data_IF_981619825287
#
_entry.id   IF_981619825287
#
_cell.length_a   1.000
_cell.length_b   1.000
_cell.length_c   1.000
_cell.angle_alpha   90.00
_cell.angle_beta   90.00
_cell.angle_gamma   90.00
#
_symmetry.space_group_name_H-M   'P 1'
#
loop_
_entity.id
_entity.type
_entity.pdbx_description
1 polymer ?
#
# COMPACT_ATOMS: atom_id res chain seq x y z
N UNK A 1 -2.76 -4.53 -11.99
CA UNK A 1 -1.92 -5.70 -11.58
C UNK A 1 -3.11 -6.77 -11.34
N UNK A 2 -4.73 -6.53 -11.00
CA UNK A 2 -5.63 -7.38 -11.42
C UNK A 2 -5.90 -8.17 -12.67
N UNK A 3 -5.62 -7.10 -13.58
CA UNK A 3 -5.33 -7.24 -15.08
C UNK A 3 -4.46 -8.53 -15.60
N UNK A 4 -3.24 -8.17 -14.82
CA UNK A 4 -2.47 -9.29 -14.96
C UNK A 4 -1.94 -10.41 -14.18
N UNK A 5 -3.27 -10.30 -13.83
CA UNK A 5 -3.75 -11.98 -13.05
C UNK A 5 -4.71 -12.51 -14.08
N UNK A 6 -5.06 -11.83 -15.16
CA UNK A 6 -6.32 -11.96 -15.56
C UNK A 6 -7.70 -11.39 -14.55
N UNK A 7 -7.40 -11.09 -13.42
CA UNK A 7 -8.88 -10.78 -13.06
C UNK A 7 -9.70 -9.64 -13.37
N UNK A 8 -10.85 -9.80 -13.27
CA UNK A 8 -12.18 -8.64 -14.18
C UNK A 8 -12.84 -8.24 -12.37
N UNK A 9 -12.28 -7.13 -12.02
CA UNK A 9 -12.64 -6.91 -11.07
C UNK A 9 -13.93 -6.25 -11.12
N UNK A 10 -14.30 -5.43 -11.89
CA UNK A 10 -15.73 -5.15 -12.17
C UNK A 10 -16.65 -6.08 -12.27
N UNK A 11 -16.52 -7.25 -13.00
CA UNK A 11 -17.28 -8.41 -13.56
C UNK A 11 -17.57 -8.84 -11.98
N UNK A 12 -16.34 -9.08 -10.85
CA UNK A 12 -16.63 -9.44 -9.96
C UNK A 12 -17.32 -8.74 -8.43
N UNK A 13 -17.65 -7.57 -9.02
CA UNK A 13 -18.26 -6.49 -8.26
C UNK A 13 -17.37 -6.13 -6.88
N UNK A 14 -15.82 -6.26 -7.48
CA UNK A 14 -15.27 -5.42 -6.24
C UNK A 14 -14.59 -4.27 -6.79
N UNK A 15 -14.73 -3.46 -5.75
CA UNK A 15 -14.16 -1.86 -6.07
C UNK A 15 -13.05 -1.45 -5.32
N UNK A 16 -12.38 -0.39 -6.30
CA UNK A 16 -10.88 -0.30 -5.67
C UNK A 16 -11.19 1.32 -5.43
N UNK A 17 -11.08 1.67 -3.95
CA UNK A 17 -11.33 2.52 -3.39
C UNK A 17 -9.65 3.99 -3.08
N UNK A 18 -9.46 4.64 -4.01
CA UNK A 18 -8.73 5.58 -3.40
C UNK A 18 -8.96 6.52 -2.23
N UNK A 19 -8.41 6.27 -1.39
CA UNK A 19 -8.86 6.99 0.24
C UNK A 19 -8.04 8.24 0.68
N UNK A 20 -7.60 8.75 -0.22
CA UNK A 20 -6.44 9.78 -0.34
C UNK A 20 -5.85 9.71 1.12
N UNK A 21 -5.23 8.08 1.53
CA UNK A 21 -4.00 8.14 2.30
C UNK A 21 -4.04 7.56 3.98
N UNK A 22 -3.65 7.26 4.84
CA UNK A 22 -4.16 6.97 5.85
C UNK A 22 -5.42 6.61 6.80
N UNK A 23 -5.37 8.03 6.79
CA UNK A 23 -6.65 8.84 8.04
C UNK A 23 -7.82 8.82 6.86
N UNK A 24 -8.10 8.49 5.76
CA UNK A 24 -9.33 8.39 4.88
C UNK A 24 -9.27 6.51 4.95
N UNK A 25 -7.92 5.99 4.28
CA UNK A 25 -8.42 4.23 4.82
C UNK A 25 -8.95 3.89 6.46
N UNK A 26 -8.77 4.59 7.43
CA UNK A 26 -8.99 4.02 8.87
C UNK A 26 -10.62 4.43 8.83
N UNK A 27 -10.94 5.46 8.02
CA UNK A 27 -12.50 5.78 8.41
C UNK A 27 -13.25 4.75 7.27
N UNK A 28 -12.49 4.69 5.97
CA UNK A 28 -13.24 3.28 5.25
C UNK A 28 -13.64 2.08 5.67
N UNK A 29 -12.23 1.58 6.45
CA UNK A 29 -12.25 0.56 7.34
C UNK A 29 -13.08 0.52 7.96
N UNK A 30 -13.21 1.47 9.38
CA UNK A 30 -14.60 1.27 10.30
C UNK A 30 -16.13 1.38 9.83
N UNK A 31 -16.21 1.85 8.32
CA UNK A 31 -17.69 2.00 7.87
C UNK A 31 -17.84 0.54 7.48
N UNK A 32 -16.97 -0.09 6.76
CA UNK A 32 -16.42 -1.34 6.01
C UNK A 32 -17.04 -2.41 6.85
N UNK A 33 -16.20 -2.00 8.52
CA UNK A 33 -16.57 -3.54 9.46
C UNK A 33 -17.78 -2.72 10.05
N UNK A 34 -18.27 -1.73 10.14
CA UNK A 34 -19.92 -1.61 10.74
C UNK A 34 -20.96 -2.19 10.01
N UNK A 35 -20.78 -2.43 8.15
CA UNK A 35 -21.37 -2.49 7.79
C UNK A 35 -21.03 -4.13 6.99
N UNK A 36 -20.42 -4.81 7.72
CA UNK A 36 -19.36 -6.09 7.77
C UNK A 36 -19.81 -6.40 6.20
N UNK A 37 -18.95 -5.22 5.59
CA UNK A 37 -18.20 -5.50 4.25
C UNK A 37 -17.15 -5.78 4.14
N UNK A 38 -16.72 -6.79 2.90
CA UNK A 38 -15.55 -7.39 3.25
C UNK A 38 -14.91 -6.62 2.40
N UNK A 39 -13.63 -6.24 2.94
CA UNK A 39 -12.28 -5.46 2.21
C UNK A 39 -11.12 -6.10 2.48
N UNK A 40 -9.96 -5.53 1.96
CA UNK A 40 -8.64 -5.63 1.85
C UNK A 40 -7.90 -4.16 1.81
N UNK A 41 -6.68 -3.95 2.70
CA UNK A 41 -6.65 -2.91 2.82
C UNK A 41 -4.76 -2.82 2.36
N UNK A 42 -4.17 -2.51 1.45
CA UNK A 42 -2.96 -1.77 1.49
C UNK A 42 -2.57 -0.91 1.34
N UNK A 43 -1.60 -0.61 2.16
CA UNK A 43 -0.55 0.79 2.09
C UNK A 43 0.89 0.56 2.27
N UNK A 44 1.34 1.78 1.87
CA UNK A 44 3.10 1.95 2.19
C UNK A 44 3.12 2.20 4.06
N UNK A 45 4.47 1.72 4.39
CA UNK A 45 5.09 1.62 5.35
C UNK A 45 5.36 3.26 5.82
N UNK A 46 6.15 3.53 4.52
CA UNK A 46 6.75 5.46 5.09
C UNK A 46 7.18 5.57 5.74
N UNK A 47 8.04 4.48 6.24
CA UNK A 47 9.04 4.52 7.34
C UNK A 47 10.48 3.97 6.65
N UNK A 48 11.32 5.52 6.35
CA UNK A 48 12.69 5.54 5.69
C UNK A 48 13.75 5.19 6.68
N UNK A 49 14.95 4.80 6.39
CA UNK A 49 16.13 4.52 7.06
C UNK A 49 17.00 5.89 7.41
N UNK A 50 17.85 6.11 8.28
CA UNK A 50 18.66 7.47 8.92
C UNK A 50 19.59 7.45 8.51
N UNK A 51 20.32 6.10 8.02
CA UNK A 51 21.83 5.38 8.27
C UNK A 51 22.70 7.11 7.25
N UNK A 52 22.45 7.58 6.53
CA UNK A 52 23.02 8.27 5.43
C UNK A 52 22.67 9.98 5.42
N UNK A 53 22.39 10.04 6.55
CA UNK A 53 21.79 11.22 6.75
C UNK A 53 22.59 12.19 7.42
N UNK A 54 22.56 13.84 7.25
CA UNK A 54 23.35 14.54 8.04
C UNK A 54 22.28 14.87 9.16
N UNK A 55 22.70 15.65 10.36
CA UNK A 55 22.08 15.45 11.90
C UNK A 55 20.72 16.28 11.53
N UNK A 56 20.40 17.41 10.88
CA UNK A 56 19.65 18.09 10.57
C UNK A 56 18.02 17.47 9.93
N UNK A 57 18.85 16.54 8.93
CA UNK A 57 17.81 15.78 8.29
C UNK A 57 17.21 14.16 8.88
N UNK A 58 18.77 13.89 9.41
CA UNK A 58 18.23 12.43 10.53
C UNK A 58 16.74 13.09 11.30
N UNK A 59 17.15 14.10 12.60
CA UNK A 59 16.82 14.65 13.09
C UNK A 59 14.57 14.35 12.55
N UNK A 60 14.81 15.44 11.46
CA UNK A 60 13.65 15.06 11.13
C UNK A 60 12.69 14.13 10.53
N UNK A 61 13.84 13.44 9.90
CA UNK A 61 13.43 11.98 9.32
C UNK A 61 12.71 11.11 10.38
N UNK A 62 13.50 11.03 11.90
CA UNK A 62 13.06 10.37 13.14
C UNK A 62 11.84 10.75 13.37
N UNK A 63 11.51 12.54 13.20
CA UNK A 63 10.29 12.52 13.53
C UNK A 63 9.31 12.41 12.86
N UNK A 64 9.44 12.55 11.77
CA UNK A 64 8.79 12.11 10.48
C UNK A 64 8.00 10.43 10.10
N UNK A 65 9.12 9.82 10.86
CA UNK A 65 8.93 7.58 11.33
C UNK A 65 8.13 7.74 12.10
N UNK A 66 8.41 8.46 13.48
CA UNK A 66 7.36 8.46 14.40
C UNK A 66 6.09 8.50 14.09
N UNK A 67 6.01 9.47 13.35
CA UNK A 67 4.46 10.04 12.82
C UNK A 67 3.57 9.11 12.23
N UNK A 68 4.64 8.05 11.19
CA UNK A 68 4.02 7.09 10.20
C UNK A 68 3.87 6.31 11.20
N UNK A 69 4.92 5.69 11.81
CA UNK A 69 4.67 4.26 12.63
C UNK A 69 3.44 4.28 13.54
N UNK A 70 3.17 5.41 14.63
CA UNK A 70 1.89 5.81 15.07
C UNK A 70 0.37 5.62 13.87
N UNK A 71 0.43 6.03 12.79
CA UNK A 71 -0.36 6.47 12.13
C UNK A 71 -0.43 4.52 11.39
N UNK A 72 0.67 3.90 11.27
CA UNK A 72 0.29 2.63 11.01
C UNK A 72 -0.16 1.65 11.79
N UNK A 73 0.04 2.00 13.28
CA UNK A 73 -0.71 1.47 14.34
C UNK A 73 -1.91 1.41 14.65
N UNK A 74 -2.33 3.08 14.35
CA UNK A 74 -3.93 3.02 14.53
C UNK A 74 -4.28 2.46 13.46
N UNK A 75 -3.95 2.78 11.85
CA UNK A 75 -4.33 1.96 11.13
C UNK A 75 -5.01 0.41 10.76
N UNK A 76 -3.72 -0.19 11.45
CA UNK A 76 -3.66 -1.83 11.93
C UNK A 76 -5.14 -1.61 12.60
N UNK A 77 -5.36 -0.95 13.83
CA UNK A 77 -6.26 -1.23 14.60
C UNK A 77 -7.77 -0.60 14.45
N UNK A 78 -7.70 0.26 13.48
CA UNK A 78 -9.14 0.40 12.53
C UNK A 78 -9.31 -0.69 11.61
N UNK A 79 -8.64 -1.17 10.61
CA UNK A 79 -8.72 -2.58 10.16
C UNK A 79 -9.20 -3.62 10.76
N UNK A 80 -8.31 -4.01 12.14
CA UNK A 80 -8.65 -5.07 13.17
C UNK A 80 -8.33 -6.08 12.65
N UNK A 81 -8.35 -7.56 13.43
CA UNK A 81 -7.04 -8.51 13.42
C UNK A 81 -7.62 -9.52 12.31
N UNK A 82 -9.23 -9.37 11.83
CA UNK A 82 -9.65 -10.37 11.11
C UNK A 82 -9.67 -10.25 9.79
N UNK A 83 -9.04 -8.84 9.45
CA UNK A 83 -9.41 -8.21 7.90
C UNK A 83 -7.87 -8.25 7.40
N UNK A 84 -7.85 -8.40 6.21
CA UNK A 84 -6.21 -8.58 5.24
C UNK A 84 -5.65 -7.04 5.29
N UNK A 85 -4.56 -7.02 5.84
CA UNK A 85 -4.17 -5.95 5.94
C UNK A 85 -2.44 -5.81 5.64
N UNK A 86 -2.10 -5.39 4.35
CA UNK A 86 -0.54 -5.54 3.31
C UNK A 86 -0.11 -4.37 3.17
N UNK A 87 1.28 -4.18 3.52
CA UNK A 87 2.36 -3.21 3.67
C UNK A 87 3.18 -3.08 2.99
N UNK A 88 3.59 -2.21 1.87
CA UNK A 88 4.55 -2.04 1.54
C UNK A 88 6.06 -1.02 1.93
N UNK A 89 7.09 -1.89 1.98
CA UNK A 89 8.27 -1.79 2.32
C UNK A 89 8.99 -0.85 1.68
N UNK A 90 9.49 0.23 1.59
CA UNK A 90 8.67 1.33 2.38
C UNK A 90 7.79 2.17 2.07
N UNK A 91 7.60 1.96 0.16
CA UNK A 91 6.82 2.39 -0.33
C UNK A 91 6.85 1.59 -2.13
N UNK A 92 5.61 2.15 -2.83
CA UNK A 92 4.95 1.32 -3.44
C UNK A 92 6.32 2.01 -5.06
N UNK A 93 6.28 3.54 -4.60
CA UNK A 93 7.91 3.71 -5.83
C UNK A 93 8.63 3.78 -5.30
N UNK A 94 9.18 3.38 -4.54
CA UNK A 94 10.54 2.66 -3.76
C UNK A 94 10.99 1.49 -4.09
N UNK A 95 9.52 0.70 -4.35
CA UNK A 95 9.96 -0.74 -4.85
C UNK A 95 9.98 -1.02 -6.26
N UNK A 96 9.04 -0.04 -7.13
CA UNK A 96 9.24 0.33 -8.52
C UNK A 96 10.47 0.84 -8.64
N UNK A 97 11.68 1.09 -7.77
CA UNK A 97 13.04 2.37 -8.62
C UNK A 97 12.20 3.65 -8.95
N UNK A 98 11.17 3.90 -8.75
CA UNK A 98 10.78 5.40 -8.65
C UNK A 98 11.00 6.53 -7.69
N UNK A 99 12.15 7.65 -8.11
CA UNK A 99 12.20 8.96 -7.20
C UNK A 99 11.11 9.13 -7.12
N UNK A 100 11.29 10.09 -5.63
CA UNK A 100 10.26 10.29 -4.92
C UNK A 100 9.55 12.01 -5.52
N UNK A 101 10.73 12.81 -6.38
CA UNK A 101 10.42 13.92 -7.02
C UNK A 101 10.15 13.69 -8.86
N UNK A 102 10.03 12.38 -9.06
CA UNK A 102 9.40 12.04 -10.74
C UNK A 102 8.27 13.07 -10.80
N UNK A 103 8.72 13.79 -11.68
CA UNK A 103 6.99 13.93 -12.49
C UNK A 103 5.91 12.99 -13.02
N UNK A 104 4.87 12.90 -13.01
CA UNK A 104 3.71 11.75 -13.34
C UNK A 104 4.05 10.41 -13.36
N UNK A 105 3.89 10.34 -11.58
CA UNK A 105 4.37 9.05 -11.11
C UNK A 105 2.97 8.03 -11.32
N UNK A 106 1.55 8.40 -11.28
CA UNK A 106 0.59 7.16 -11.88
C UNK A 106 1.08 6.65 -12.99
N UNK A 107 1.73 7.55 -13.88
CA UNK A 107 2.06 6.88 -15.89
C UNK A 107 3.22 5.88 -15.36
N UNK A 108 4.33 6.50 -14.78
CA UNK A 108 5.51 5.43 -14.03
C UNK A 108 4.84 4.54 -13.60
N UNK A 109 4.81 4.33 -12.64
CA UNK A 109 3.84 3.18 -12.01
C UNK A 109 3.43 1.94 -12.88
N UNK A 110 2.38 2.66 -13.93
CA UNK A 110 1.34 1.85 -14.39
C UNK A 110 2.81 1.30 -15.68
N UNK A 111 3.54 2.30 -16.28
CA UNK A 111 4.54 1.56 -17.35
C UNK A 111 5.18 0.70 -16.31
N UNK A 112 5.90 0.82 -15.35
CA UNK A 112 6.45 -0.44 -14.68
C UNK A 112 5.81 -1.61 -14.37
N UNK A 113 5.07 -1.49 -13.49
CA UNK A 113 3.91 -2.51 -13.34
C UNK A 113 3.71 -3.28 -14.36
N UNK A 114 3.28 -2.99 -16.01
CA UNK A 114 2.96 -3.23 -17.17
C UNK A 114 4.20 -4.36 -17.27
N UNK A 115 5.39 -3.79 -17.44
CA UNK A 115 6.85 -4.28 -17.78
C UNK A 115 7.28 -5.64 -16.90
N UNK A 116 6.76 -5.78 -15.46
CA UNK A 116 7.12 -6.27 -14.42
C UNK A 116 6.61 -8.03 -14.86
N UNK A 117 7.62 -9.05 -14.26
CA UNK A 117 7.55 -10.44 -14.36
C UNK A 117 7.11 -10.66 -12.77
N UNK A 118 6.23 -11.30 -13.07
CA UNK A 118 5.62 -11.78 -11.23
C UNK A 118 5.97 -13.04 -11.20
N UNK A 119 6.97 -13.45 -11.76
CA UNK A 119 7.45 -14.94 -11.09
C UNK A 119 9.05 -14.72 -10.39
N UNK A 120 9.27 -12.93 -10.37
CA UNK A 120 10.76 -12.27 -9.68
C UNK A 120 10.14 -11.67 -8.66
N UNK A 121 11.28 -11.90 -7.37
CA UNK A 121 11.36 -11.52 -6.63
C UNK A 121 11.40 -9.76 -6.42
N UNK A 122 9.97 -8.52 -6.53
CA UNK A 122 10.33 -7.59 -6.92
C UNK A 122 10.24 -6.61 -5.62
N UNK A 123 9.54 -6.85 -4.41
CA UNK A 123 9.36 -6.27 -3.57
C UNK A 123 7.54 -6.08 -3.36
N UNK A 124 6.76 -6.70 -4.82
CA UNK A 124 6.07 -5.97 -4.08
C UNK A 124 5.04 -7.20 -3.92
N UNK A 125 5.37 -8.34 -3.57
CA UNK A 125 4.54 -9.16 -2.51
C UNK A 125 3.11 -9.03 -2.24
N UNK A 126 3.52 -7.62 -1.09
CA UNK A 126 2.45 -7.44 -0.41
C UNK A 126 1.41 -6.42 -1.32
N UNK A 127 1.19 -6.52 -2.52
CA UNK A 127 0.04 -5.74 -3.57
C UNK A 127 0.38 -6.86 -4.03
N UNK A 128 0.62 -8.12 -4.78
CA UNK A 128 -0.14 -9.29 -5.04
C UNK A 128 -0.97 -10.04 -4.26
N UNK A 129 -0.46 -10.04 -2.83
CA UNK A 129 -1.34 -10.80 -1.98
C UNK A 129 -2.77 -10.01 -1.89
N UNK A 130 -2.26 -8.78 -1.63
CA UNK A 130 -3.79 -7.68 -1.52
C UNK A 130 -4.60 -7.95 -2.75
N UNK A 131 -3.82 -8.17 -3.82
CA UNK A 131 -5.11 -8.71 -5.23
C UNK A 131 -5.35 -9.59 -4.88
N UNK A 132 -5.03 -10.71 -4.75
CA UNK A 132 -5.55 -12.05 -4.43
C UNK A 132 -5.88 -12.66 -3.46
N UNK A 133 -6.07 -11.63 -2.13
CA UNK A 133 -6.69 -11.92 -1.09
C UNK A 133 -8.18 -11.09 -1.55
N UNK A 134 -8.39 -9.78 -2.30
CA UNK A 134 -9.47 -9.58 -2.60
C UNK A 134 -10.35 -10.80 -3.36
N UNK A 135 -10.19 -10.80 -4.49
CA UNK A 135 -10.60 -12.13 -5.43
C UNK A 135 -10.78 -13.86 -4.98
N UNK A 136 -10.55 -13.49 -3.46
CA UNK A 136 -10.44 -15.08 -2.71
C UNK A 136 -9.60 -16.26 -3.15
N UNK A 137 -8.63 -15.66 -3.37
CA UNK A 137 -7.37 -16.93 -4.00
C UNK A 137 -6.12 -17.01 -2.55
N UNK A 138 -5.69 -17.63 -2.35
CA UNK A 138 -4.63 -18.02 -1.34
C UNK A 138 -3.21 -17.53 -2.11
#
# INVERSE_FOLDING_TARGET
MAEKLDFDLDAEGIVIVDCGGKTGIMLVARVCRALKIPFVVLHDEDVWPTENLDREKMKKQEDENKNEIEKNRKLKEAVGDNNPLFILKPSLESQLGIGRDAQDKPRKIAEKLEKIDLSKNNGLEPLLKAVKAIWGID
#
